data_IF_254183154748
#
_entry.id   IF_254183154748
#
_cell.length_a   1.000
_cell.length_b   1.000
_cell.length_c   1.000
_cell.angle_alpha   90.00
_cell.angle_beta   90.00
_cell.angle_gamma   90.00
#
_symmetry.space_group_name_H-M   'P 1'
#
loop_
_entity.id
_entity.type
_entity.pdbx_description
1 polymer ?
#
# COMPACT_ATOMS: atom_id res chain seq x y z
N UNK A 1 1.73 17.67 -7.78
CA UNK A 1 1.59 16.44 -7.61
C UNK A 1 2.31 16.32 -9.05
N UNK A 2 3.57 15.07 -9.20
CA UNK A 2 4.31 14.92 -10.34
C UNK A 2 3.66 14.91 -11.91
N UNK A 3 2.16 14.34 -11.58
CA UNK A 3 1.00 14.68 -13.32
C UNK A 3 1.12 16.22 -13.69
N UNK A 4 1.54 16.99 -12.55
CA UNK A 4 1.50 18.62 -13.07
C UNK A 4 3.34 19.19 -13.27
N UNK A 5 3.90 18.29 -13.17
CA UNK A 5 5.89 18.89 -13.25
C UNK A 5 6.55 17.95 -14.36
N UNK A 6 6.00 17.71 -15.48
CA UNK A 6 6.44 17.00 -16.74
C UNK A 6 7.70 16.05 -16.55
N UNK A 7 7.26 14.86 -15.62
CA UNK A 7 7.65 13.89 -14.77
C UNK A 7 7.11 13.20 -16.19
N UNK A 8 8.22 12.24 -16.60
CA UNK A 8 7.64 11.36 -17.61
C UNK A 8 8.29 9.87 -17.06
N UNK A 9 8.82 9.28 -16.12
CA UNK A 9 9.20 8.01 -15.19
C UNK A 9 9.28 8.49 -14.02
N UNK A 10 8.38 7.69 -13.25
CA UNK A 10 7.92 7.53 -11.57
C UNK A 10 8.47 6.04 -10.96
N UNK A 11 9.22 6.46 -10.18
CA UNK A 11 9.47 5.12 -9.42
C UNK A 11 9.33 5.42 -7.68
N UNK A 12 8.29 4.51 -7.85
CA UNK A 12 7.29 4.62 -6.04
C UNK A 12 8.17 3.90 -5.11
N UNK A 13 8.50 4.30 -3.99
CA UNK A 13 9.21 3.38 -3.07
C UNK A 13 8.27 3.82 -1.92
N UNK A 14 7.81 1.89 -0.66
CA UNK A 14 7.37 2.15 0.05
C UNK A 14 7.77 1.01 0.94
N UNK A 15 7.06 1.14 2.11
CA UNK A 15 7.51 0.00 2.94
C UNK A 15 6.83 -1.20 3.66
N UNK A 16 5.62 -0.43 2.37
CA UNK A 16 4.47 -2.14 2.60
C UNK A 16 4.69 -2.78 1.76
N UNK A 17 5.04 -4.11 1.61
CA UNK A 17 5.59 -4.92 1.17
C UNK A 17 3.96 -5.50 0.32
N UNK A 18 2.78 -5.36 1.28
CA UNK A 18 1.56 -5.78 0.43
C UNK A 18 0.92 -4.73 -0.65
N UNK A 19 1.13 -3.37 -0.17
CA UNK A 19 0.75 -2.43 -1.05
C UNK A 19 1.48 -2.16 -2.03
N UNK A 20 2.81 -2.68 -2.03
CA UNK A 20 3.83 -2.60 -3.47
C UNK A 20 3.24 -3.71 -4.51
N UNK A 21 3.28 -5.06 -3.78
CA UNK A 21 2.88 -6.18 -4.68
C UNK A 21 1.57 -5.83 -5.19
N UNK A 22 0.77 -5.40 -4.29
CA UNK A 22 -0.62 -5.08 -5.30
C UNK A 22 -0.94 -3.70 -5.97
N UNK A 23 0.14 -3.07 -5.96
CA UNK A 23 0.45 -2.10 -7.16
C UNK A 23 1.16 -2.21 -8.37
N UNK A 24 1.92 -3.41 -8.01
CA UNK A 24 2.68 -3.90 -8.86
C UNK A 24 1.53 -5.07 -9.68
N UNK A 25 0.70 -5.43 -9.51
CA UNK A 25 -0.21 -6.45 -9.88
C UNK A 25 -0.69 -8.17 -9.67
N UNK A 26 1.19 -8.21 -8.65
CA UNK A 26 1.43 -9.48 -8.48
C UNK A 26 0.13 -9.40 -7.17
N UNK A 27 -0.42 -8.93 -7.01
CA UNK A 27 -0.93 -9.70 -5.71
C UNK A 27 -2.62 -8.69 -5.78
N UNK A 28 -3.62 -9.67 -5.38
CA UNK A 28 -5.10 -9.33 -5.72
C UNK A 28 -5.47 -8.91 -4.16
N UNK A 29 -5.96 -8.29 -3.87
CA UNK A 29 -7.23 -7.85 -2.80
C UNK A 29 -8.72 -7.81 -2.72
N UNK A 30 -9.03 -8.76 -1.63
CA UNK A 30 -10.42 -8.88 -2.11
C UNK A 30 -11.16 -7.58 -0.70
N UNK A 31 -10.33 -7.08 -0.47
CA UNK A 31 -11.13 -5.85 0.53
C UNK A 31 -11.51 -4.90 -0.52
N UNK A 32 -13.07 -4.81 -0.43
CA UNK A 32 -14.38 -3.74 -1.36
C UNK A 32 -13.54 -2.09 -0.44
N UNK A 33 -12.64 -2.04 0.17
CA UNK A 33 -12.16 -0.51 0.19
C UNK A 33 -11.28 -0.29 -0.49
N UNK A 34 -10.34 -1.29 -0.32
CA UNK A 34 -8.92 -0.97 -1.68
C UNK A 34 -8.95 -1.51 -2.86
N UNK A 35 -10.25 -2.34 -3.47
CA UNK A 35 -10.31 -1.96 -4.61
C UNK A 35 -10.41 -1.14 -5.38
N UNK A 36 -10.84 0.05 -5.03
CA UNK A 36 -11.02 1.56 -5.68
C UNK A 36 -9.71 1.98 -5.84
N UNK A 37 -9.05 1.81 -5.03
CA UNK A 37 -7.33 2.59 -4.88
C UNK A 37 -6.43 1.59 -5.62
N UNK A 38 -6.59 0.61 -6.11
CA UNK A 38 -5.93 -0.22 -7.03
C UNK A 38 -6.13 -0.03 -8.33
N UNK A 39 -7.96 0.20 -8.59
CA UNK A 39 -7.53 0.56 -10.03
C UNK A 39 -7.05 2.54 -10.31
N UNK A 40 -7.48 3.42 -9.40
CA UNK A 40 -6.63 4.78 -9.88
C UNK A 40 -5.52 4.44 -9.42
N UNK A 41 -4.39 3.76 -8.81
CA UNK A 41 -2.96 3.39 -9.32
C UNK A 41 -2.95 2.97 -10.58
N UNK A 42 -3.36 2.46 -10.82
CA UNK A 42 -3.24 1.65 -12.76
C UNK A 42 -3.82 3.23 -13.29
N UNK A 43 -4.53 3.40 -13.23
CA UNK A 43 -4.87 4.50 -13.89
C UNK A 43 -4.26 5.64 -13.50
N UNK A 44 -3.64 6.02 -12.70
CA UNK A 44 -2.65 7.33 -12.80
C UNK A 44 -1.21 6.74 -13.50
N UNK A 45 -1.18 5.44 -13.55
CA UNK A 45 0.08 4.84 -13.78
C UNK A 45 0.88 5.44 -15.21
N UNK A 46 -1.08 4.95 -16.05
CA UNK A 46 -1.25 5.41 -17.46
C UNK A 46 -0.97 6.64 -17.97
N UNK A 47 -0.53 7.81 -17.25
CA UNK A 47 -0.29 9.30 -17.70
C UNK A 47 1.37 9.44 -17.64
N UNK A 48 2.29 8.05 -17.05
CA UNK A 48 3.55 8.34 -17.24
C UNK A 48 4.07 7.43 -18.11
N UNK A 49 5.41 7.59 -19.16
CA UNK A 49 5.59 6.57 -19.80
C UNK A 49 6.20 5.22 -19.10
N UNK A 50 6.78 5.31 -17.79
CA UNK A 50 7.10 4.21 -17.05
C UNK A 50 6.74 4.35 -15.80
N UNK A 51 6.12 3.31 -14.78
CA UNK A 51 5.99 3.64 -13.34
C UNK A 51 6.42 2.52 -12.72
N UNK A 52 7.33 2.02 -11.66
CA UNK A 52 8.29 1.27 -11.27
C UNK A 52 8.20 1.46 -9.61
N UNK A 53 7.69 0.26 -8.96
CA UNK A 53 6.80 0.42 -7.69
C UNK A 53 8.61 -0.73 -7.04
N UNK A 54 8.76 -0.42 -5.67
CA UNK A 54 9.91 -0.96 -5.39
C UNK A 54 9.48 -0.98 -3.66
N UNK A 55 10.31 -1.59 -2.77
CA UNK A 55 9.80 -2.20 -1.56
C UNK A 55 10.96 -1.29 -0.90
N UNK A 56 10.77 -1.00 0.35
CA UNK A 56 11.90 -0.23 0.48
C UNK A 56 12.12 -0.39 2.32
N UNK A 57 12.95 -1.04 3.16
CA UNK A 57 13.34 -1.05 4.18
C UNK A 57 12.77 0.43 5.05
N UNK A 58 11.89 -0.03 6.32
CA UNK A 58 10.86 0.89 6.85
C UNK A 58 12.34 2.33 7.37
N UNK A 59 13.80 2.05 7.76
CA UNK A 59 14.42 2.93 7.86
C UNK A 59 14.74 4.21 6.76
N UNK A 60 14.50 3.24 5.25
CA UNK A 60 14.83 3.87 4.08
C UNK A 60 13.42 5.15 3.93
N UNK A 61 12.14 4.81 4.46
CA UNK A 61 11.13 5.30 4.40
C UNK A 61 10.74 6.55 5.06
N UNK A 62 12.03 6.65 6.42
CA UNK A 62 11.63 7.14 7.48
C UNK A 62 11.13 8.97 7.08
N UNK A 63 11.25 9.68 5.82
CA UNK A 63 10.31 10.72 5.45
C UNK A 63 9.38 11.08 5.21
N UNK A 64 8.68 9.74 4.53
CA UNK A 64 7.38 9.49 4.07
C UNK A 64 6.93 8.93 5.60
N UNK A 65 7.45 8.40 6.73
CA UNK A 65 6.98 7.99 7.21
C UNK A 65 6.63 8.99 8.59
N UNK A 66 7.54 9.90 8.88
CA UNK A 66 7.56 10.81 9.45
C UNK A 66 6.03 12.24 8.85
N UNK A 67 6.07 12.27 7.79
CA UNK A 67 4.84 12.62 7.09
C UNK A 67 4.00 12.34 7.54
N UNK A 68 3.47 10.84 7.47
CA UNK A 68 2.44 10.23 8.22
C UNK A 68 1.67 10.43 9.16
N UNK A 69 3.09 10.14 9.99
CA UNK A 69 2.84 10.48 11.70
C UNK A 69 2.92 12.15 11.98
N UNK A 70 2.99 13.10 11.18
CA UNK A 70 2.76 14.34 10.93
C UNK A 70 0.97 14.60 11.08
N UNK A 71 0.94 13.89 9.71
CA UNK A 71 -0.63 14.16 9.40
C UNK A 71 -1.50 13.39 10.40
N UNK A 72 -0.89 12.86 11.30
CA UNK A 72 -2.00 12.36 11.85
C UNK A 72 -2.03 12.92 13.39
N UNK A 73 -1.11 13.66 13.55
CA UNK A 73 -1.43 14.57 14.59
C UNK A 73 -1.84 15.95 14.65
N UNK A 74 -2.18 15.93 13.40
CA UNK A 74 -3.17 17.34 12.68
C UNK A 74 -4.55 17.30 13.13
N UNK A 75 -5.25 17.85 14.09
CA UNK A 75 -6.61 18.35 14.07
C UNK A 75 -7.45 17.86 13.49
N UNK A 76 -8.21 17.14 12.91
CA UNK A 76 -8.90 16.96 12.12
C UNK A 76 -10.08 18.29 12.04
N UNK A 77 -10.49 18.52 11.00
CA UNK A 77 -11.10 20.40 11.08
C UNK A 77 -12.92 19.93 11.34
N UNK A 78 -13.19 18.77 11.34
CA UNK A 78 -14.34 18.41 11.16
C UNK A 78 -14.94 18.11 12.81
N UNK A 79 -16.03 18.13 13.38
CA UNK A 79 -16.64 17.61 14.69
C UNK A 79 -16.28 16.21 14.91
N UNK A 80 -15.87 15.51 13.78
CA UNK A 80 -15.77 14.15 14.33
C UNK A 80 -14.30 13.89 15.25
N UNK A 81 -15.25 13.37 16.32
CA UNK A 81 -14.70 12.10 17.36
C UNK A 81 -14.21 10.88 16.67
N UNK A 82 -12.60 10.97 15.88
CA UNK A 82 -11.83 9.99 15.80
C UNK A 82 -11.65 9.40 17.05
N UNK A 83 -12.60 8.52 17.53
CA UNK A 83 -12.27 7.15 18.23
C UNK A 83 -11.18 6.49 17.82
N UNK A 84 -10.05 6.54 18.97
CA UNK A 84 -8.91 5.42 18.97
C UNK A 84 -8.63 3.94 18.46
N UNK A 85 -8.30 3.44 17.47
CA UNK A 85 -8.38 1.89 17.17
C UNK A 85 -7.64 1.51 18.37
N UNK A 86 -8.20 1.23 19.53
CA UNK A 86 -7.88 0.04 20.33
C UNK A 86 -7.04 -1.54 20.23
N UNK A 87 -5.74 -1.14 19.83
CA UNK A 87 -5.35 -2.73 19.08
C UNK A 87 -4.84 -3.64 20.60
N UNK A 88 -5.56 -4.59 20.40
CA UNK A 88 -5.33 -5.77 21.53
C UNK A 88 -4.14 -6.18 20.95
N UNK A 89 -2.48 -6.22 21.67
CA UNK A 89 -1.83 -7.27 21.29
C UNK A 89 -2.08 -8.47 21.73
N UNK A 90 -1.96 -9.49 21.05
CA UNK A 90 -2.30 -10.91 21.33
C UNK A 90 -0.85 -11.58 21.69
N UNK A 91 -0.43 -12.33 22.47
CA UNK A 91 0.88 -12.81 22.81
C UNK A 91 1.04 -13.68 22.22
N UNK A 92 0.07 -14.25 21.49
CA UNK A 92 -0.47 -15.39 20.53
C UNK A 92 -0.03 -15.12 19.24
N UNK A 93 1.19 -15.31 17.95
CA UNK A 93 1.31 -15.82 17.14
C UNK A 93 -0.03 -16.27 16.03
N UNK A 94 -0.62 -15.52 15.27
CA UNK A 94 -1.56 -15.88 14.29
C UNK A 94 -0.75 -16.88 13.57
N UNK A 95 -1.32 -18.26 13.14
CA UNK A 95 -0.35 -18.98 12.47
C UNK A 95 -0.60 -18.54 10.35
N UNK A 96 0.21 -18.16 9.94
CA UNK A 96 -0.04 -18.25 8.60
C UNK A 96 0.26 -19.11 7.79
N UNK A 97 -0.69 -19.96 7.58
CA UNK A 97 -0.42 -21.26 6.42
C UNK A 97 -0.23 -21.29 4.98
N UNK A 98 0.86 -21.71 4.46
CA UNK A 98 1.23 -21.40 3.48
C UNK A 98 0.03 -22.64 2.20
N UNK A 99 -0.40 -21.28 1.53
CA UNK A 99 -1.64 -22.48 0.58
C UNK A 99 -0.70 -22.95 -0.68
N UNK A 100 -0.69 -24.23 -0.27
CA UNK A 100 0.05 -25.14 -1.40
C UNK A 100 -0.80 -25.27 -2.34
N UNK A 101 -0.06 -24.57 -3.69
CA UNK A 101 -0.61 -24.94 -4.80
C UNK A 101 -0.38 -26.75 -5.05
N UNK A 102 -1.36 -27.24 -5.34
CA UNK A 102 -1.58 -28.61 -5.61
C UNK A 102 -1.34 -28.91 -7.47
N UNK A 103 -0.15 -29.44 -8.02
CA UNK A 103 0.24 -29.17 -9.40
C UNK A 103 -0.92 -29.81 -9.98
N UNK A 104 -1.74 -29.48 -11.09
CA UNK A 104 -2.80 -30.06 -11.72
C UNK A 104 -2.78 -31.15 -12.64
N UNK A 105 -2.15 -32.33 -12.05
CA UNK A 105 -2.24 -33.21 -13.12
C UNK A 105 -3.32 -33.99 -13.78
N UNK A 106 -3.26 -33.55 -14.91
CA UNK A 106 -4.03 -34.35 -15.62
C UNK A 106 -3.68 -34.35 -17.41
N UNK A 107 -4.07 -35.77 -17.86
CA UNK A 107 -3.75 -37.34 -17.31
C UNK A 107 -3.37 -37.95 -18.07
#
# INVERSE_FOLDING_TARGET
MAINQDVEKLLIMGNSDLIIRQAQGEWDTRDVKIIPYRQHVEDLSKWFKSVEFSYILRFHNELADAVATLALMLPYPGNLHIDPLEIQIRERHGYCNTVEVEPNVQP
#
